data_IF_758011046367
#
_entry.id   IF_758011046367
#
_cell.length_a   1.000
_cell.length_b   1.000
_cell.length_c   1.000
_cell.angle_alpha   90.00
_cell.angle_beta   90.00
_cell.angle_gamma   90.00
#
_symmetry.space_group_name_H-M   'P 1'
#
loop_
_entity.id
_entity.type
_entity.pdbx_description
1 polymer ?
#
# COMPACT_ATOMS: atom_id res chain seq x y z
N UNK A 1 1.91 17.84 -1.21
CA UNK A 1 0.82 17.85 -0.72
C UNK A 1 1.09 19.17 0.02
N UNK A 2 2.53 19.74 0.25
CA UNK A 2 2.73 21.35 1.14
C UNK A 2 1.64 22.75 0.75
N UNK A 3 2.54 22.34 -0.61
CA UNK A 3 2.00 23.39 -1.64
C UNK A 3 0.22 23.43 -1.31
N UNK A 4 0.05 22.64 -1.43
CA UNK A 4 -1.73 22.37 -1.60
C UNK A 4 -1.90 22.86 -0.33
N UNK A 5 -1.37 22.62 0.77
CA UNK A 5 -1.77 22.74 2.15
C UNK A 5 -2.03 24.09 2.63
N UNK A 6 -1.23 24.72 1.76
CA UNK A 6 -0.34 26.13 1.95
C UNK A 6 -1.28 27.39 0.79
N UNK A 7 -2.39 26.38 -0.12
CA UNK A 7 -2.95 27.47 -1.37
C UNK A 7 -3.99 27.74 -0.66
N UNK A 8 -4.41 28.65 -0.78
CA UNK A 8 -5.40 29.82 -0.84
C UNK A 8 -6.97 29.06 -0.88
N UNK A 9 -7.41 29.07 0.24
CA UNK A 9 -8.97 28.28 0.78
C UNK A 9 -10.17 28.78 -0.51
N UNK A 10 -10.27 29.23 -1.39
CA UNK A 10 -10.50 29.29 -2.38
C UNK A 10 -11.53 28.27 -2.96
N UNK A 11 -11.25 26.97 -3.16
CA UNK A 11 -11.47 26.12 -3.91
C UNK A 11 -11.12 25.89 -5.42
N UNK A 12 -10.01 26.62 -5.60
CA UNK A 12 -9.46 26.47 -6.67
C UNK A 12 -8.65 25.38 -6.74
N UNK A 13 -7.81 25.07 -5.59
CA UNK A 13 -7.08 23.92 -5.51
C UNK A 13 -7.15 22.79 -4.67
N UNK A 14 -7.32 21.32 -5.52
CA UNK A 14 -7.52 19.95 -5.11
C UNK A 14 -6.11 19.11 -5.16
N UNK A 15 -5.72 18.79 -4.18
CA UNK A 15 -4.40 18.30 -3.72
C UNK A 15 -4.79 16.63 -3.20
N UNK A 16 -4.35 16.08 -3.91
CA UNK A 16 -4.31 14.45 -3.48
C UNK A 16 -3.26 13.94 -2.22
N UNK A 17 -4.25 13.80 -1.51
CA UNK A 17 -3.44 13.07 -0.23
C UNK A 17 -3.49 11.84 -0.43
N UNK A 18 -2.75 11.25 0.69
CA UNK A 18 -2.24 9.88 0.89
C UNK A 18 -1.55 9.27 2.34
N UNK A 19 -1.35 8.42 2.61
CA UNK A 19 -1.66 7.63 3.51
C UNK A 19 -0.19 8.42 4.52
N UNK A 20 0.84 9.13 3.80
CA UNK A 20 2.22 9.63 4.17
C UNK A 20 1.89 10.86 5.25
N UNK A 21 0.65 11.60 4.90
CA UNK A 21 -0.07 12.55 6.11
C UNK A 21 0.26 11.48 7.55
N UNK A 22 -0.64 10.47 7.38
CA UNK A 22 -0.17 9.84 8.76
C UNK A 22 1.07 9.24 9.47
N UNK A 23 2.07 8.71 8.48
CA UNK A 23 3.25 8.20 8.88
C UNK A 23 4.26 9.25 8.85
N UNK A 24 4.64 10.68 7.87
CA UNK A 24 5.65 11.47 8.38
C UNK A 24 5.06 12.01 9.35
N UNK A 25 4.23 12.30 10.25
CA UNK A 25 4.29 12.59 11.14
C UNK A 25 4.64 11.71 12.63
N UNK A 26 4.26 10.54 12.56
CA UNK A 26 4.59 9.45 13.50
C UNK A 26 6.46 9.09 13.52
N UNK A 27 6.94 9.87 12.50
CA UNK A 27 8.27 9.35 12.02
C UNK A 27 9.35 11.11 12.43
N UNK A 28 8.67 11.42 12.91
CA UNK A 28 9.40 13.21 12.85
C UNK A 28 9.56 14.06 11.25
N UNK A 29 9.66 13.24 10.52
CA UNK A 29 9.97 13.69 9.18
C UNK A 29 8.86 14.73 8.14
N UNK A 30 7.68 15.18 8.68
CA UNK A 30 6.83 15.55 8.50
C UNK A 30 7.12 17.59 8.08
N UNK A 31 7.73 17.96 8.01
CA UNK A 31 8.84 19.46 7.71
C UNK A 31 7.24 20.46 7.43
N UNK A 32 6.39 19.77 9.17
CA UNK A 32 5.39 21.11 9.09
C UNK A 32 4.25 20.46 8.09
N UNK A 33 4.11 19.55 7.85
CA UNK A 33 2.41 18.97 7.02
C UNK A 33 1.99 18.09 7.87
N UNK A 34 0.69 18.41 8.18
CA UNK A 34 -0.35 17.23 9.21
C UNK A 34 -1.52 17.01 8.46
N UNK A 35 -2.02 16.29 8.73
CA UNK A 35 -3.19 15.73 8.32
C UNK A 35 -4.55 17.03 8.39
N UNK A 36 -4.43 17.67 9.83
CA UNK A 36 -5.41 18.49 10.29
C UNK A 36 -5.30 20.25 9.21
N UNK A 37 -3.97 19.98 8.20
CA UNK A 37 -4.21 21.07 7.33
C UNK A 37 -4.69 20.40 6.20
N UNK A 38 -5.42 19.76 5.92
CA UNK A 38 -6.60 19.00 4.89
C UNK A 38 -7.92 19.29 5.29
N UNK A 39 -8.76 19.47 4.31
CA UNK A 39 -10.27 19.11 4.22
C UNK A 39 -10.18 18.13 3.70
N UNK A 40 -10.71 16.73 3.73
CA UNK A 40 -10.98 15.82 2.96
C UNK A 40 -12.43 15.99 2.26
N UNK A 41 -12.30 15.17 0.68
CA UNK A 41 -13.38 15.75 -0.05
C UNK A 41 -13.51 14.27 -0.52
N UNK A 42 -12.78 13.13 -0.82
CA UNK A 42 -13.47 11.75 -0.78
C UNK A 42 -11.99 10.69 -0.85
N UNK A 43 -12.00 9.78 -1.17
CA UNK A 43 -10.98 8.58 -1.63
C UNK A 43 -11.16 8.02 -2.98
N UNK A 44 -9.84 8.01 -2.99
CA UNK A 44 -10.36 7.26 -5.03
C UNK A 44 -9.44 6.19 -4.66
N UNK A 45 -8.50 5.68 -3.92
CA UNK A 45 -8.27 4.27 -4.11
C UNK A 45 -7.69 3.64 -2.87
N UNK A 46 -7.80 2.69 -2.63
CA UNK A 46 -6.90 2.50 -1.28
C UNK A 46 -6.76 0.79 -1.53
N UNK A 47 -5.65 0.27 -1.28
CA UNK A 47 -4.71 -1.50 -1.69
C UNK A 47 -4.00 -1.59 -0.41
N UNK A 48 -4.17 -2.39 0.01
CA UNK A 48 -3.22 -3.37 1.02
C UNK A 48 -2.46 -4.04 0.14
N UNK A 49 -1.13 -4.38 1.66
CA UNK A 49 -0.05 -5.25 1.27
C UNK A 49 -0.39 -6.80 0.99
N UNK A 50 0.48 -7.23 -0.07
CA UNK A 50 0.27 -8.53 -0.11
C UNK A 50 2.05 -9.17 -0.06
N UNK A 51 1.90 -9.84 1.01
CA UNK A 51 2.96 -10.99 0.83
C UNK A 51 3.04 -12.32 -0.21
N UNK A 52 3.98 -12.08 -1.23
CA UNK A 52 4.25 -12.29 -2.42
C UNK A 52 5.82 -13.06 -2.40
N UNK A 53 5.30 -14.05 -2.99
CA UNK A 53 7.09 -15.09 -2.96
C UNK A 53 6.87 -15.36 -4.64
N UNK A 54 7.90 -15.96 -4.86
CA UNK A 54 8.17 -16.85 -6.66
C UNK A 54 7.31 -18.20 -6.50
N UNK A 55 6.59 -18.17 -7.51
CA UNK A 55 5.61 -19.38 -7.39
C UNK A 55 6.43 -20.89 -7.43
N UNK A 56 6.97 -20.50 -8.29
CA UNK A 56 8.27 -22.33 -8.07
C UNK A 56 9.10 -22.27 -6.59
N UNK A 57 9.25 -21.51 -5.59
CA UNK A 57 9.41 -21.42 -4.53
C UNK A 57 8.21 -22.80 -3.62
N UNK A 58 8.96 -23.71 -3.72
CA UNK A 58 8.25 -24.77 -2.63
C UNK A 58 8.17 -24.48 -1.22
N UNK A 59 8.94 -23.95 -0.54
CA UNK A 59 9.19 -23.62 1.02
C UNK A 59 7.83 -22.94 1.04
N UNK A 60 7.51 -22.30 0.53
CA UNK A 60 6.27 -21.35 1.07
C UNK A 60 5.26 -22.09 0.39
N UNK A 61 4.15 -22.62 1.25
CA UNK A 61 2.38 -22.79 0.47
C UNK A 61 1.84 -22.12 1.12
N UNK A 62 2.16 -21.53 2.08
CA UNK A 62 1.30 -20.94 3.00
C UNK A 62 1.94 -19.90 3.44
N UNK A 63 1.35 -18.95 4.66
CA UNK A 63 2.11 -17.60 5.27
C UNK A 63 2.28 -17.95 6.03
N UNK A 64 1.98 -19.02 6.68
CA UNK A 64 2.31 -19.99 7.98
C UNK A 64 3.93 -20.61 7.91
N UNK A 65 3.68 -21.82 6.51
CA UNK A 65 4.92 -21.99 6.41
C UNK A 65 6.44 -21.35 6.29
N UNK A 66 5.88 -19.70 5.50
CA UNK A 66 6.75 -18.26 5.02
C UNK A 66 7.19 -17.84 6.57
N UNK A 67 5.99 -17.61 7.65
CA UNK A 67 6.79 -17.19 9.30
C UNK A 67 7.32 -18.21 9.91
N UNK A 68 6.93 -19.59 10.22
CA UNK A 68 7.98 -20.49 10.36
C UNK A 68 9.26 -20.63 9.99
N UNK A 69 9.36 -20.43 8.72
CA UNK A 69 10.61 -20.91 8.01
C UNK A 69 11.71 -19.38 8.45
N UNK A 70 10.70 -18.19 8.48
CA UNK A 70 11.30 -16.68 8.75
C UNK A 70 11.60 -16.74 10.36
N UNK A 71 11.18 -17.26 10.78
CA UNK A 71 11.21 -17.02 12.69
C UNK A 71 13.25 -18.01 12.91
N UNK A 72 13.62 -19.06 12.02
CA UNK A 72 14.39 -19.77 12.17
C UNK A 72 15.65 -19.45 11.19
N UNK A 73 15.21 -19.23 10.06
CA UNK A 73 15.83 -18.63 8.52
C UNK A 73 15.75 -16.88 8.39
N UNK A 74 17.30 -16.23 8.54
CA UNK A 74 16.80 -15.02 7.63
C UNK A 74 16.27 -14.63 6.32
N UNK A 75 14.91 -14.09 6.16
CA UNK A 75 14.37 -13.73 4.92
C UNK A 75 14.30 -12.78 3.62
N UNK A 76 15.07 -12.69 3.16
CA UNK A 76 15.10 -11.11 1.96
C UNK A 76 14.01 -10.72 1.72
N UNK A 77 12.89 -9.35 1.83
CA UNK A 77 12.21 -9.27 1.78
C UNK A 77 12.31 -7.69 1.39
N UNK A 78 11.88 -7.90 -0.05
CA UNK A 78 11.74 -6.61 -0.89
C UNK A 78 10.68 -5.90 -0.78
N UNK A 79 11.14 -4.17 -0.88
CA UNK A 79 9.92 -3.23 -0.79
C UNK A 79 10.32 -2.02 -1.28
N UNK A 80 9.30 -1.03 -1.53
CA UNK A 80 9.31 0.02 -1.99
C UNK A 80 10.11 1.67 -1.90
N UNK A 81 11.48 1.22 -0.73
CA UNK A 81 12.17 1.81 0.19
C UNK A 81 11.99 1.94 1.14
N UNK A 82 13.26 2.27 1.89
CA UNK A 82 13.24 2.75 3.56
C UNK A 82 12.26 3.95 4.23
N UNK A 83 11.71 3.28 4.92
CA UNK A 83 10.30 4.05 5.51
C UNK A 83 8.42 4.24 4.75
N UNK A 84 9.02 3.65 3.27
CA UNK A 84 7.56 3.54 2.29
C UNK A 84 6.69 2.72 3.28
N UNK A 85 5.43 2.81 3.09
CA UNK A 85 4.54 2.29 3.26
C UNK A 85 4.60 0.42 3.23
N UNK A 86 5.45 0.09 2.33
CA UNK A 86 5.85 -1.45 1.66
C UNK A 86 6.92 -2.01 2.61
N UNK A 87 7.87 -1.32 3.21
CA UNK A 87 8.60 -1.68 4.46
C UNK A 87 8.25 -1.56 5.75
N UNK A 88 7.12 -0.83 5.83
CA UNK A 88 6.43 -0.78 7.03
C UNK A 88 5.55 -1.62 7.22
N UNK A 89 5.03 -2.20 6.08
CA UNK A 89 3.98 -3.61 6.34
C UNK A 89 5.26 -4.94 6.72
N UNK A 90 6.49 -4.44 5.92
CA UNK A 90 6.67 -5.77 5.90
C UNK A 90 7.53 -5.78 7.70
N UNK A 91 7.85 -4.48 8.11
CA UNK A 91 8.63 -4.86 9.38
C UNK A 91 7.23 -4.82 10.60
N UNK A 92 6.29 -4.21 9.90
CA UNK A 92 4.50 -4.70 11.16
C UNK A 92 4.37 -6.01 11.28
N UNK A 93 4.71 -6.87 9.99
CA UNK A 93 4.57 -8.29 10.19
C UNK A 93 6.12 -8.86 10.87
N UNK A 94 6.79 -8.53 10.81
CA UNK A 94 7.85 -9.17 11.74
C UNK A 94 8.16 -8.94 12.90
N UNK A 95 7.43 -7.45 13.38
CA UNK A 95 7.68 -7.67 14.59
C UNK A 95 6.22 -8.41 15.19
N UNK A 96 4.91 -8.60 14.52
CA UNK A 96 3.69 -8.89 15.25
C UNK A 96 4.11 -10.58 15.48
N UNK A 97 4.86 -11.36 14.46
CA UNK A 97 5.48 -12.83 14.17
C UNK A 97 6.94 -13.14 14.50
N UNK A 98 7.56 -12.04 14.89
CA UNK A 98 9.14 -12.69 15.34
C UNK A 98 9.55 -13.01 14.22
N UNK A 99 9.13 -13.10 13.10
CA UNK A 99 10.22 -13.50 11.58
C UNK A 99 11.31 -12.51 11.23
N UNK A 100 12.66 -13.25 10.77
CA UNK A 100 13.66 -12.15 10.73
C UNK A 100 13.80 -11.60 9.03
N UNK A 101 13.56 -10.53 8.68
CA UNK A 101 13.62 -9.92 7.70
C UNK A 101 14.47 -9.24 7.29
N UNK A 102 14.93 -9.75 6.38
CA UNK A 102 16.52 -8.97 5.94
C UNK A 102 15.45 -8.01 4.47
N UNK A 103 15.34 -6.74 5.16
CA UNK A 103 14.79 -5.28 4.11
C UNK A 103 15.52 -5.54 3.53
N UNK A 104 15.40 -5.01 2.09
CA UNK A 104 16.21 -4.78 0.68
C UNK A 104 15.00 -3.43 0.33
N UNK A 105 15.68 -2.58 0.07
CA UNK A 105 14.65 -1.36 -0.13
C UNK A 105 15.10 -0.93 -1.84
N UNK A 106 14.00 -0.96 -2.45
CA UNK A 106 14.32 -0.57 -4.28
C UNK A 106 13.47 0.71 -3.92
N UNK A 107 14.09 1.28 -5.12
CA UNK A 107 13.01 2.37 -5.82
C UNK A 107 12.03 2.70 -6.25
N UNK A 108 10.99 1.75 -5.80
CA UNK A 108 9.47 1.55 -5.97
C UNK A 108 9.59 0.03 -6.13
N UNK A 109 8.40 -0.15 -6.58
CA UNK A 109 7.82 -2.03 -6.02
C UNK A 109 8.46 -2.74 -7.26
N UNK A 110 8.48 -2.30 -8.19
CA UNK A 110 8.86 -2.42 -10.24
C UNK A 110 10.12 -3.13 -9.68
N UNK A 111 11.15 -2.48 -9.16
CA UNK A 111 12.69 -3.68 -9.14
C UNK A 111 12.31 -4.31 -8.30
N UNK A 112 11.99 -4.13 -7.00
CA UNK A 112 11.99 -5.47 -5.81
C UNK A 112 10.64 -6.82 -6.51
N UNK A 113 9.90 -6.95 -7.04
CA UNK A 113 8.92 -7.52 -8.02
C UNK A 113 10.21 -8.35 -9.69
N UNK A 114 11.02 -7.32 -10.25
CA UNK A 114 12.19 -8.24 -10.95
C UNK A 114 12.88 -8.90 -10.17
N UNK A 115 13.39 -8.42 -9.07
CA UNK A 115 14.26 -9.40 -8.19
C UNK A 115 13.78 -10.52 -7.74
N UNK A 116 12.52 -10.62 -7.78
CA UNK A 116 11.80 -11.77 -7.36
C UNK A 116 11.61 -12.69 -8.61
N UNK A 117 11.06 -12.22 -9.53
CA UNK A 117 11.00 -12.85 -10.50
C UNK A 117 12.55 -13.75 -10.82
N UNK A 118 13.29 -12.72 -11.09
CA UNK A 118 14.45 -13.40 -10.63
C UNK A 118 15.33 -14.26 -9.42
N UNK A 119 14.64 -14.74 -8.73
CA UNK A 119 14.67 -15.23 -7.11
C UNK A 119 16.66 -15.24 -6.71
N UNK A 120 16.57 -13.28 -7.04
CA UNK A 120 17.47 -12.88 -6.34
C UNK A 120 16.86 -12.71 -4.73
N UNK A 121 15.67 -11.93 -4.75
CA UNK A 121 15.01 -12.28 -3.11
C UNK A 121 14.02 -13.26 -2.64
N UNK A 122 13.90 -13.42 -1.74
CA UNK A 122 12.90 -14.26 -1.26
C UNK A 122 11.34 -13.64 -1.25
N UNK A 123 11.40 -12.60 -0.70
CA UNK A 123 9.41 -12.81 -0.75
C UNK A 123 9.77 -10.67 -1.23
N UNK A 124 8.41 -10.12 -2.06
CA UNK A 124 7.70 -9.42 -1.47
C UNK A 124 7.06 -8.39 -0.56
N UNK A 125 7.15 -7.28 -0.09
CA UNK A 125 5.94 -7.02 0.62
C UNK A 125 5.43 -5.64 -0.45
N UNK A 126 4.37 -5.85 -1.19
CA UNK A 126 4.07 -4.83 -2.23
C UNK A 126 2.77 -4.79 -2.64
N UNK A 127 1.77 -4.14 -3.30
CA UNK A 127 0.48 -3.94 -3.25
C UNK A 127 0.02 -5.23 -3.92
N UNK A 128 -1.03 -5.82 -4.14
CA UNK A 128 -1.27 -6.96 -5.08
C UNK A 128 -1.76 -6.12 -6.00
N UNK A 129 -2.22 -5.10 -6.51
CA UNK A 129 -2.22 -4.90 -7.97
C UNK A 129 -0.67 -4.42 -8.59
N UNK A 130 0.46 -4.76 -7.58
CA UNK A 130 1.61 -4.30 -8.48
C UNK A 130 2.10 -5.54 -9.12
N UNK A 131 1.60 -6.82 -8.69
CA UNK A 131 1.67 -8.04 -8.36
C UNK A 131 0.63 -8.86 -9.54
N UNK A 132 -0.57 -8.74 -9.56
CA UNK A 132 -1.37 -9.25 -10.38
C UNK A 132 -1.22 -9.78 -11.61
N UNK A 133 -1.12 -9.16 -12.73
CA UNK A 133 -0.23 -9.69 -13.93
C UNK A 133 0.93 -10.97 -13.73
N UNK A 134 1.44 -11.27 -12.25
CA UNK A 134 2.45 -12.13 -12.35
C UNK A 134 1.85 -13.15 -11.98
N UNK A 135 0.94 -13.10 -10.67
CA UNK A 135 0.11 -13.95 -10.12
C UNK A 135 -0.68 -14.56 -10.98
N UNK A 136 -1.59 -13.83 -11.85
CA UNK A 136 -2.32 -14.25 -12.73
C UNK A 136 -1.61 -15.49 -13.48
N UNK A 137 -0.25 -14.67 -14.48
CA UNK A 137 0.60 -15.98 -15.22
C UNK A 137 1.48 -16.99 -14.49
N UNK A 138 1.00 -17.01 -13.35
CA UNK A 138 1.23 -18.32 -12.46
C UNK A 138 2.47 -17.94 -12.11
N UNK A 139 3.59 -16.70 -12.19
CA UNK A 139 4.85 -16.90 -12.20
C UNK A 139 5.16 -16.43 -10.40
N UNK A 140 4.37 -15.67 -9.87
CA UNK A 140 4.14 -15.39 -8.95
C UNK A 140 2.76 -16.22 -7.68
N UNK A 141 3.14 -16.41 -6.19
CA UNK A 141 1.87 -16.53 -5.61
C UNK A 141 1.96 -15.43 -4.58
N UNK A 142 0.56 -15.42 -4.62
CA UNK A 142 0.33 -14.35 -3.10
C UNK A 142 0.17 -15.54 -1.48
N UNK A 143 0.85 -15.27 -0.51
CA UNK A 143 0.37 -16.22 0.68
C UNK A 143 -0.34 -15.42 1.53
N UNK A 144 -0.32 -14.41 1.21
CA UNK A 144 -1.50 -14.00 2.70
C UNK A 144 -1.93 -12.16 2.00
N UNK A 145 -2.66 -11.75 2.53
CA UNK A 145 -2.69 -10.00 2.34
C UNK A 145 -2.95 -9.38 3.72
N UNK A 146 -2.56 -8.19 3.64
CA UNK A 146 -2.92 -7.16 5.09
C UNK A 146 -4.34 -6.33 4.97
N UNK A 147 -5.09 -6.83 4.65
CA UNK A 147 -6.55 -6.46 5.08
C UNK A 147 -7.67 -7.04 5.78
N UNK A 148 -8.39 -6.31 5.94
CA UNK A 148 -9.25 -6.69 6.93
C UNK A 148 -10.28 -7.77 6.52
N UNK A 149 -10.11 -7.98 5.62
CA UNK A 149 -11.16 -9.04 4.60
C UNK A 149 -10.53 -9.59 3.04
N UNK A 150 -10.36 -10.86 2.87
CA UNK A 150 -10.06 -11.06 1.20
C UNK A 150 -10.66 -10.36 0.47
N UNK A 151 -9.43 -10.03 -0.52
CA UNK A 151 -9.49 -9.68 -2.11
C UNK A 151 -10.42 -10.41 -2.65
N UNK A 152 -11.66 -10.00 -3.65
CA UNK A 152 -12.75 -10.14 -4.27
C UNK A 152 -12.15 -10.55 -5.48
N UNK A 153 -10.59 -10.34 -6.17
CA UNK A 153 -9.82 -10.79 -7.08
C UNK A 153 -9.05 -11.74 -6.71
N UNK A 154 -9.05 -12.04 -5.90
CA UNK A 154 -8.14 -13.54 -5.41
C UNK A 154 -8.64 -13.85 -3.98
N UNK A 155 -9.97 -14.47 -3.93
CA UNK A 155 -10.97 -14.88 -2.69
C UNK A 155 -9.85 -16.33 -1.88
N UNK A 156 -9.09 -17.04 -2.70
CA UNK A 156 -8.92 -17.95 -2.03
C UNK A 156 -7.37 -17.69 -1.13
N UNK A 157 -6.82 -16.26 -1.45
CA UNK A 157 -5.82 -16.15 -0.64
C UNK A 157 -6.64 -15.18 1.01
N UNK A 158 -5.69 -16.03 2.05
CA UNK A 158 -6.39 -15.41 3.38
C UNK A 158 -5.93 -13.98 3.71
N UNK A 159 -6.16 -13.23 4.92
CA UNK A 159 -5.85 -12.15 5.54
C UNK A 159 -4.77 -13.07 6.08
N UNK A 160 -3.65 -11.93 6.67
CA UNK A 160 -2.97 -11.92 7.89
C UNK A 160 -3.64 -12.49 9.10
N UNK A 161 -4.86 -11.97 9.35
CA UNK A 161 -5.80 -11.98 10.58
C UNK A 161 -6.49 -13.22 10.56
N UNK A 162 -6.79 -13.36 9.30
CA UNK A 162 -7.14 -15.23 9.43
C UNK A 162 -6.21 -16.07 9.61
N UNK A 163 -4.83 -16.02 9.14
CA UNK A 163 -3.84 -16.98 9.42
C UNK A 163 -3.50 -16.50 10.57
N UNK A 164 -4.23 -15.75 11.69
CA UNK A 164 -3.97 -15.40 13.58
C UNK A 164 -2.68 -14.29 13.69
N UNK A 165 -2.59 -13.83 12.70
CA UNK A 165 -1.62 -11.89 12.62
C UNK A 165 -1.86 -11.10 12.81
N UNK A 166 -2.39 -10.55 13.45
CA UNK A 166 -3.15 -8.86 14.03
C UNK A 166 -2.56 -7.82 12.68
N UNK A 167 -2.12 -7.99 11.99
CA UNK A 167 -1.39 -6.97 11.10
C UNK A 167 -2.46 -6.86 9.61
N UNK A 168 -2.78 -5.14 9.56
CA UNK A 168 -4.06 -5.00 8.35
C UNK A 168 -2.94 -3.64 8.25
N UNK A 169 -2.50 -3.64 7.11
CA UNK A 169 -1.45 -2.45 6.39
C UNK A 169 -1.86 -2.02 5.06
N UNK A 170 -1.80 -0.72 4.88
CA UNK A 170 -2.46 -0.31 3.49
C UNK A 170 -1.86 0.93 2.78
N UNK A 171 -2.30 1.18 1.82
CA UNK A 171 -1.74 2.50 1.46
C UNK A 171 -3.43 3.45 0.80
N UNK A 172 -3.70 4.50 1.15
CA UNK A 172 -4.87 5.04 0.24
C UNK A 172 -4.73 6.08 -0.35
N UNK A 173 -5.14 6.66 -1.37
CA UNK A 173 -5.18 8.35 -1.77
C UNK A 173 -6.35 8.94 -1.83
N UNK A 174 -6.72 10.01 -1.77
CA UNK A 174 -7.79 10.80 -1.39
C UNK A 174 -7.57 12.11 -2.25
N UNK A 175 -8.27 12.92 -2.47
CA UNK A 175 -8.53 14.52 -2.80
C UNK A 175 -8.81 14.97 -0.80
N UNK A 176 -8.40 16.19 -1.44
CA UNK A 176 -8.56 17.48 -0.13
C UNK A 176 -8.16 18.89 -0.80
N UNK A 177 -8.92 19.79 -0.09
CA UNK A 177 -8.46 21.33 0.15
C UNK A 177 -8.27 21.30 0.73
N UNK A 178 -7.57 22.73 1.23
CA UNK A 178 -6.98 23.59 2.33
C UNK A 178 -8.10 23.65 3.50
N UNK A 179 -7.70 23.17 4.76
CA UNK A 179 -8.80 23.01 5.57
C UNK A 179 -9.82 24.66 6.28
N UNK A 180 -9.09 25.61 5.64
CA UNK A 180 -10.27 26.83 5.92
C UNK A 180 -10.93 26.82 4.56
N UNK A 181 -11.00 26.24 3.56
CA UNK A 181 -12.04 25.75 2.78
C UNK A 181 -13.66 25.99 2.82
N UNK A 182 -14.11 27.27 2.45
CA UNK A 182 -15.55 26.93 3.05
C UNK A 182 -16.66 25.37 2.27
N UNK A 183 -17.64 25.24 2.69
CA UNK A 183 -18.08 24.11 2.30
C UNK A 183 -19.34 24.00 2.03
N UNK A 184 -19.16 25.23 1.29
CA UNK A 184 -20.14 25.13 0.05
C UNK A 184 -19.71 24.90 -1.51
N UNK A 185 -17.93 25.08 -1.21
CA UNK A 185 -17.30 25.00 -2.46
C UNK A 185 -17.05 23.66 -2.55
N UNK A 186 -16.62 22.45 -1.11
CA UNK A 186 -16.20 21.64 -1.46
C UNK A 186 -17.79 20.30 -2.17
N UNK A 187 -18.78 20.67 -2.56
CA UNK A 187 -19.67 20.02 -3.06
C UNK A 187 -19.83 20.67 -4.40
N UNK A 188 -19.17 21.71 -4.99
CA UNK A 188 -18.73 21.74 -6.56
C UNK A 188 -17.51 21.40 -6.94
N UNK A 189 -16.59 21.20 -5.77
CA UNK A 189 -15.13 20.15 -5.90
C UNK A 189 -15.35 18.60 -6.38
N UNK A 190 -16.35 18.13 -5.65
CA UNK A 190 -16.58 16.95 -5.88
C UNK A 190 -17.30 16.80 -6.87
N UNK A 191 -18.62 17.23 -7.34
CA UNK A 191 -18.95 16.92 -8.73
C UNK A 191 -17.91 17.46 -10.08
N UNK A 192 -17.34 18.20 -9.63
CA UNK A 192 -15.93 18.04 -11.19
C UNK A 192 -15.16 16.68 -11.01
N UNK A 193 -14.82 15.99 -9.56
CA UNK A 193 -14.13 14.95 -9.16
C UNK A 193 -14.25 13.74 -10.06
N UNK A 194 -15.79 13.68 -9.52
CA UNK A 194 -16.86 12.71 -9.93
C UNK A 194 -17.20 12.84 -11.43
N UNK A 195 -17.00 13.33 -11.98
CA UNK A 195 -17.17 13.32 -14.00
C UNK A 195 -16.16 13.44 -14.36
N UNK A 196 -14.85 13.88 -13.92
CA UNK A 196 -13.63 13.01 -15.08
C UNK A 196 -13.11 11.58 -14.36
N UNK A 197 -13.78 11.02 -13.11
CA UNK A 197 -13.64 9.88 -12.64
C UNK A 197 -14.64 8.74 -13.98
N UNK A 198 -15.77 9.68 -14.19
CA UNK A 198 -16.75 8.65 -14.51
C UNK A 198 -16.43 8.43 -16.09
N UNK A 199 -15.28 9.70 -16.84
CA UNK A 199 -14.97 10.18 -18.16
C UNK A 199 -13.87 9.21 -18.39
N UNK A 200 -12.98 8.59 -17.24
CA UNK A 200 -12.07 8.04 -17.57
C UNK A 200 -12.14 6.41 -17.44
N UNK A 201 -13.17 6.00 -16.57
CA UNK A 201 -14.01 4.88 -16.94
C UNK A 201 -14.75 4.08 -18.39
N UNK A 202 -15.11 5.16 -18.81
CA UNK A 202 -16.11 5.25 -19.99
C UNK A 202 -15.08 5.25 -21.26
N UNK A 203 -13.85 5.27 -21.60
CA UNK A 203 -12.27 5.57 -22.28
C UNK A 203 -11.80 4.45 -22.04
N UNK A 204 -11.50 3.50 -21.29
CA UNK A 204 -11.01 2.09 -20.85
C UNK A 204 -12.26 1.09 -21.24
N UNK A 205 -13.12 0.75 -21.44
CA UNK A 205 -14.01 -0.19 -21.52
C UNK A 205 -14.39 -0.16 -23.35
#
# INVERSE_FOLDING_TARGET
>A
MLAGANAKADGTTVTMITVELATLEAMGTNAGLTYSMFKPIMMVNSACAAITVNAKDDRFNTIEDFINYAKENEVSMGNSGNGAIWHLAAAGLAKETGAQFKHVAYDGAAGAITDLLGEHIDAVAVSYAEVANYVESGDLKVLAVMNDKRLDSIPDVPTCQEAGYNVVLGTWRGLGVPKDTPDELLTSSMRSSLRQHSLTRSLTS
#
